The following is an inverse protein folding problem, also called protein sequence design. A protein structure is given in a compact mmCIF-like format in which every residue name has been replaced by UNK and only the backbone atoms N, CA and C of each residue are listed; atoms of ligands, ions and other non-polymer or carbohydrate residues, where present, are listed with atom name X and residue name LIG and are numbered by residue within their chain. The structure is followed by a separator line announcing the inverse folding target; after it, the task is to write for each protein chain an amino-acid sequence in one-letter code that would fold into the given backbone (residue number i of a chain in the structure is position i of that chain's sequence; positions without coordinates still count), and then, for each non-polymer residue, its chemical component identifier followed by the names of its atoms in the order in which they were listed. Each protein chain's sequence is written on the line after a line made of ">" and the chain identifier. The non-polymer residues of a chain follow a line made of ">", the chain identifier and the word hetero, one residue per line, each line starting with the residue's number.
data_IF_106333905882
#
_entry.id   IF_106333905882
#
_cell.length_a   1.000
_cell.length_b   1.000
_cell.length_c   1.000
_cell.angle_alpha   90.00
_cell.angle_beta   90.00
_cell.angle_gamma   90.00
#
_symmetry.space_group_name_H-M   'P 1'
#
loop_
_entity.id
_entity.type
_entity.pdbx_description
1 polymer ?
#
# COMPACT_ATOMS: atom_id res chain seq x y z
N UNK A 1 13.25 -1.13 7.89
CA UNK A 1 12.37 0.03 7.33
C UNK A 1 11.76 1.28 8.24
N UNK A 2 11.58 0.54 9.39
CA UNK A 2 10.47 1.75 10.96
C UNK A 2 11.54 3.31 10.85
N UNK A 3 12.73 2.62 11.57
CA UNK A 3 13.50 3.51 12.11
C UNK A 3 14.22 4.57 10.61
N UNK A 4 13.62 4.46 9.75
CA UNK A 4 14.44 5.39 8.66
C UNK A 4 13.29 6.51 8.41
N UNK A 5 12.27 5.59 8.11
CA UNK A 5 10.52 6.83 7.92
C UNK A 5 10.38 7.77 8.97
N UNK A 6 10.51 7.00 10.06
CA UNK A 6 10.04 7.28 11.73
C UNK A 6 11.17 9.27 11.74
N UNK A 7 12.31 8.75 11.20
CA UNK A 7 13.41 9.34 11.83
C UNK A 7 13.33 10.82 10.47
N UNK A 8 13.35 10.26 9.21
CA UNK A 8 12.97 11.26 8.14
C UNK A 8 11.80 11.52 8.28
N UNK A 9 10.56 11.55 8.37
CA UNK A 9 9.49 11.92 8.80
C UNK A 9 9.47 12.97 9.59
N UNK A 10 10.29 13.17 10.76
CA UNK A 10 10.31 13.99 12.12
C UNK A 10 11.75 14.70 11.38
N UNK A 11 12.65 14.88 10.92
CA UNK A 11 13.41 15.58 9.98
C UNK A 11 12.77 16.50 9.02
N UNK A 12 11.96 16.31 8.20
CA UNK A 12 10.61 16.78 7.21
C UNK A 12 9.82 17.36 7.80
N UNK A 13 9.58 17.20 8.95
CA UNK A 13 7.47 17.45 9.17
C UNK A 13 7.54 19.36 9.15
N UNK A 14 8.62 20.14 9.09
CA UNK A 14 8.39 21.63 9.41
C UNK A 14 8.49 21.95 7.73
N UNK A 15 8.90 20.82 6.89
CA UNK A 15 9.31 21.34 5.36
C UNK A 15 7.13 21.22 4.63
N UNK A 16 6.53 20.74 6.00
CA UNK A 16 5.37 20.49 4.94
C UNK A 16 5.30 18.78 3.98
N UNK A 17 6.08 17.86 4.30
CA UNK A 17 6.28 16.66 3.52
C UNK A 17 5.67 15.70 4.61
N UNK A 18 5.01 14.77 4.30
CA UNK A 18 5.00 13.45 4.98
C UNK A 18 5.91 12.36 3.84
N UNK A 19 6.10 11.57 5.31
CA UNK A 19 7.51 10.06 5.28
C UNK A 19 6.06 8.99 5.58
N UNK A 20 5.75 8.52 4.95
CA UNK A 20 5.25 6.99 5.17
C UNK A 20 5.40 5.76 4.48
N UNK A 21 5.60 4.42 5.03
CA UNK A 21 5.66 3.31 4.28
C UNK A 21 4.24 2.49 4.79
N UNK A 22 4.27 1.64 3.64
CA UNK A 22 3.18 1.03 3.26
C UNK A 22 3.25 -0.52 2.85
N UNK A 23 2.95 -1.49 3.27
CA UNK A 23 3.11 -2.71 3.00
C UNK A 23 1.53 -3.48 2.84
N UNK A 24 1.64 -4.35 1.38
CA UNK A 24 0.37 -5.35 1.05
C UNK A 24 0.35 -6.32 1.85
N UNK A 25 -0.32 -6.98 2.09
CA UNK A 25 -0.32 -7.93 2.51
C UNK A 25 0.27 -9.26 2.12
N UNK A 26 -0.49 -10.41 2.12
CA UNK A 26 0.02 -11.86 0.96
C UNK A 26 0.14 -11.16 -0.38
N UNK A 27 1.02 -11.40 -1.44
CA UNK A 27 1.27 -11.24 -2.60
C UNK A 27 1.32 -12.65 -3.16
N UNK A 28 0.30 -13.12 -3.95
CA UNK A 28 0.38 -14.52 -4.90
C UNK A 28 1.53 -13.79 -6.50
N UNK A 29 2.81 -13.92 -5.88
CA UNK A 29 3.76 -13.86 -7.03
C UNK A 29 4.14 -15.09 -7.49
N UNK A 30 4.28 -15.04 -8.93
CA UNK A 30 4.69 -16.35 -9.51
C UNK A 30 5.71 -17.45 -8.92
N UNK A 31 6.29 -16.68 -7.61
CA UNK A 31 8.03 -17.26 -6.89
C UNK A 31 6.85 -17.97 -5.73
N UNK A 32 5.86 -17.34 -4.96
CA UNK A 32 4.70 -17.82 -4.09
C UNK A 32 4.05 -18.69 -3.93
N UNK A 33 3.47 -18.92 -5.65
CA UNK A 33 2.56 -20.45 -6.09
C UNK A 33 3.72 -20.94 -6.14
N UNK A 34 4.67 -20.99 -7.07
CA UNK A 34 5.59 -22.66 -6.83
C UNK A 34 5.70 -23.30 -5.53
N UNK A 35 5.58 -22.40 -4.70
CA UNK A 35 6.65 -22.52 -2.92
C UNK A 35 5.36 -23.22 -2.18
N UNK A 36 4.08 -23.17 -2.74
CA UNK A 36 2.96 -23.75 -2.54
C UNK A 36 2.73 -22.93 -0.87
N UNK A 37 2.66 -22.14 -0.84
CA UNK A 37 2.45 -20.60 0.33
C UNK A 37 0.69 -20.15 0.38
N UNK A 38 0.22 -20.24 -0.61
CA UNK A 38 -1.04 -20.00 -1.31
C UNK A 38 -1.50 -21.49 -1.27
N UNK A 39 -2.49 -21.82 -0.09
CA UNK A 39 -3.20 -22.91 -0.63
C UNK A 39 -4.50 -22.06 -0.46
N UNK A 40 -5.85 -22.73 -0.80
CA UNK A 40 -6.83 -22.82 -1.18
C UNK A 40 -7.39 -21.58 -0.05
N UNK A 41 -7.25 -22.01 1.17
CA UNK A 41 -7.15 -21.30 2.41
C UNK A 41 -6.44 -20.26 2.79
N UNK A 42 -5.43 -19.15 1.64
CA UNK A 42 -4.70 -17.98 2.08
C UNK A 42 -4.77 -16.92 0.96
N UNK A 43 -6.32 -17.34 0.41
CA UNK A 43 -6.70 -16.12 -0.53
C UNK A 43 -7.18 -15.42 -0.19
N UNK A 44 -7.72 -15.53 0.90
CA UNK A 44 -8.31 -14.26 2.05
C UNK A 44 -7.59 -13.61 2.32
N UNK A 45 -6.34 -14.10 2.02
CA UNK A 45 -4.84 -13.09 2.99
C UNK A 45 -4.39 -12.00 1.65
N UNK A 46 -4.89 -12.16 0.26
CA UNK A 46 -3.96 -11.31 -0.46
C UNK A 46 -5.02 -10.17 -0.54
N UNK A 47 -3.77 -9.25 -0.68
CA UNK A 47 -4.57 -7.72 -0.65
C UNK A 47 -4.52 -7.42 -2.01
N UNK A 48 -5.88 -7.69 -2.52
CA UNK A 48 -6.43 -6.14 -3.75
C UNK A 48 -5.68 -5.56 -4.20
N UNK A 49 -5.63 -4.86 -5.80
CA UNK A 49 -3.88 -3.65 -5.76
C UNK A 49 -5.06 -2.58 -5.88
N UNK A 50 -6.25 -2.73 -6.00
CA UNK A 50 -7.52 -1.62 -5.23
C UNK A 50 -7.06 -0.89 -4.15
N UNK A 51 -7.42 -2.00 -2.71
CA UNK A 51 -7.17 -2.01 -1.82
C UNK A 51 -5.80 -1.51 -1.94
N UNK A 52 -4.84 -1.62 -1.92
CA UNK A 52 -3.29 -1.01 -2.17
C UNK A 52 -3.16 0.40 -2.30
N UNK A 53 -4.28 0.69 -3.59
CA UNK A 53 -3.85 2.06 -4.27
C UNK A 53 -4.82 2.72 -3.90
N UNK A 54 -5.60 2.46 -3.18
CA UNK A 54 -6.67 3.19 -1.98
C UNK A 54 -6.30 4.07 -0.97
N UNK A 55 -5.52 3.11 -0.10
CA UNK A 55 -4.79 2.90 0.84
C UNK A 55 -3.61 4.33 0.77
N UNK A 56 -2.68 3.96 -0.55
CA UNK A 56 -1.48 4.74 -1.18
C UNK A 56 -2.48 6.25 -1.32
N UNK A 57 -3.65 6.06 -2.19
CA UNK A 57 -4.22 7.76 -2.08
C UNK A 57 -4.48 8.39 -0.86
N UNK A 58 -5.42 7.36 -0.26
CA UNK A 58 -5.61 7.73 1.69
C UNK A 58 -4.02 8.24 2.13
N UNK A 59 -2.92 8.05 1.65
CA UNK A 59 -2.09 9.03 2.48
C UNK A 59 -1.40 9.94 1.67
N UNK A 60 -1.06 9.73 0.81
CA UNK A 60 -1.17 11.13 0.04
C UNK A 60 -2.16 12.48 -0.68
N UNK A 61 -3.26 12.13 -0.47
CA UNK A 61 -3.84 13.03 -0.65
C UNK A 61 -4.36 13.95 0.64
N UNK A 62 -4.17 13.55 1.90
CA UNK A 62 -4.07 13.93 2.80
C UNK A 62 -3.22 14.92 3.63
N UNK A 63 -3.58 16.07 4.24
CA UNK A 63 -2.47 16.65 4.84
C UNK A 63 -1.25 16.35 5.43
N UNK A 64 -0.52 16.45 4.88
CA UNK A 64 1.14 15.97 5.41
C UNK A 64 1.91 16.62 7.52
N UNK A 65 1.16 16.87 7.95
CA UNK A 65 0.49 17.49 9.24
C UNK A 65 -0.43 16.62 10.07
N UNK A 66 -1.18 15.71 9.58
CA UNK A 66 -2.34 15.04 10.12
C UNK A 66 -1.44 13.60 9.69
N UNK A 67 -0.75 13.14 8.74
CA UNK A 67 -0.76 11.65 8.58
C UNK A 67 0.74 11.57 8.09
N UNK A 68 1.71 11.30 8.71
CA UNK A 68 2.73 11.40 8.56
C UNK A 68 3.85 10.53 9.07
N UNK A 69 4.69 9.10 8.98
CA UNK A 69 5.84 9.14 9.96
C UNK A 69 4.87 7.30 10.11
N UNK A 70 3.94 7.13 9.33
CA UNK A 70 3.22 5.86 9.75
C UNK A 70 4.37 4.70 9.00
N UNK A 71 4.13 3.32 9.61
CA UNK A 71 4.60 2.19 9.37
C UNK A 71 3.01 1.50 9.03
N UNK A 72 2.55 1.04 7.90
CA UNK A 72 1.35 0.12 8.35
C UNK A 72 1.33 -0.89 6.93
N UNK A 73 0.55 -1.53 7.53
CA UNK A 73 -0.17 -2.34 6.09
C UNK A 73 -1.41 -1.85 5.54
N UNK A 74 -1.86 -2.27 4.10
CA UNK A 74 -2.82 -1.76 3.88
C UNK A 74 -4.56 -1.96 4.08
N UNK A 75 -4.73 -3.54 4.77
CA UNK A 75 -5.46 -4.07 5.27
C UNK A 75 -6.06 -3.41 6.44
N UNK A 76 -4.95 -2.59 7.44
CA UNK A 76 -5.01 -2.18 8.38
C UNK A 76 -5.81 -0.62 8.18
N UNK A 77 -4.79 -0.32 7.32
CA UNK A 77 -5.65 1.72 6.58
C UNK A 77 -7.23 1.40 6.04
N UNK A 78 -7.49 0.30 5.11
CA UNK A 78 -8.79 0.36 4.94
C UNK A 78 -9.78 -0.08 5.84
N UNK A 79 -9.37 -0.69 6.82
CA UNK A 79 -10.35 -0.81 8.14
C UNK A 79 -10.40 0.52 8.96
N UNK A 80 -9.21 1.11 9.41
CA UNK A 80 -9.13 2.17 10.72
C UNK A 80 -10.10 3.31 9.74
N UNK A 81 -9.82 3.72 8.20
CA UNK A 81 -10.12 4.59 7.90
C UNK A 81 -11.29 4.72 6.63
N UNK A 82 -12.31 3.45 7.28
CA UNK A 82 -13.47 2.49 6.13
C UNK A 82 -13.22 2.92 4.90
N UNK A 83 -12.04 3.02 4.27
CA UNK A 83 -12.33 3.06 2.85
C UNK A 83 -12.53 2.37 1.86
N UNK A 84 -13.35 2.43 0.90
CA UNK A 84 -13.84 1.93 0.11
C UNK A 84 -13.03 1.95 -1.51
N UNK A 85 -12.54 0.73 -1.87
CA UNK A 85 -11.31 0.77 -2.79
C UNK A 85 -12.41 1.28 -4.28
N UNK A 86 -11.54 2.32 -5.34
CA UNK A 86 -12.15 1.84 -6.60
C UNK A 86 -11.91 0.97 -7.36
N UNK A 87 -12.55 0.69 -8.55
CA UNK A 87 -12.11 -0.65 -9.46
C UNK A 87 -10.59 0.87 -10.18
N UNK A 88 -9.68 -0.11 -10.28
CA UNK A 88 -8.98 0.50 -11.31
C UNK A 88 -9.51 0.22 -12.86
N UNK A 89 -9.72 1.15 -13.30
CA UNK A 89 -9.76 0.24 -15.12
C UNK A 89 -8.15 0.21 -15.71
N UNK A 90 -8.61 -1.07 -16.05
CA UNK A 90 -7.11 -1.97 -16.25
C UNK A 90 -6.72 -1.18 -18.03
N UNK A 91 -5.31 -0.89 -17.20
CA UNK A 91 -4.76 -0.58 -18.45
C UNK A 91 -4.39 -1.73 -19.24
N UNK A 92 -4.54 -1.69 -20.45
CA UNK A 92 -3.89 -2.94 -21.30
C UNK A 92 -2.58 -2.65 -20.95
N UNK A 93 -1.29 -3.96 -20.56
CA UNK A 93 -0.07 -4.14 -20.54
C UNK A 93 0.32 -3.92 -22.49
N UNK A 94 -0.65 -3.21 -23.57
CA UNK A 94 0.15 -3.33 -24.58
C UNK A 94 1.09 -2.17 -24.36
N UNK A 95 2.42 -2.04 -24.27
CA UNK A 95 3.48 -1.87 -25.07
C UNK A 95 3.46 -0.81 -26.06
N UNK A 96 3.51 0.29 -26.50
CA UNK A 96 3.78 0.74 -27.92
C UNK A 96 4.96 -0.13 -28.58
N UNK A 97 4.57 -0.30 -29.96
CA UNK A 97 5.58 -1.22 -30.36
C UNK A 97 6.33 -0.12 -30.80
N UNK A 98 7.62 -0.01 -30.76
CA UNK A 98 8.54 0.77 -31.04
C UNK A 98 9.47 0.13 -32.80
#
# INVERSE_FOLDING_TARGET
>A
LERFTTGLASEVYQDNIAVNVISPGLVATPGTVFHNLVSGETHERETPVEHMAEACFKLVSEDPKTLTGRIDYAYDMMDEFKLTAQELPLQPLSRPNG
#
